data_IF_265651778828
#
_entry.id   IF_265651778828
#
_cell.length_a   1.000
_cell.length_b   1.000
_cell.length_c   1.000
_cell.angle_alpha   90.00
_cell.angle_beta   90.00
_cell.angle_gamma   90.00
#
_symmetry.space_group_name_H-M   'P 1'
#
loop_
_entity.id
_entity.type
_entity.pdbx_description
1 polymer ?
#
# COMPACT_ATOMS: atom_id res chain seq x y z
N UNK A 1 23.82 -46.12 -26.81
CA UNK A 1 24.48 -45.41 -25.88
C UNK A 1 24.61 -44.11 -25.47
N UNK A 2 24.27 -43.38 -25.23
CA UNK A 2 24.28 -41.41 -25.39
C UNK A 2 25.56 -42.03 -24.37
N UNK A 3 26.24 -40.99 -25.01
CA UNK A 3 26.74 -39.67 -24.07
C UNK A 3 26.85 -38.40 -24.45
N UNK A 4 25.91 -37.70 -23.75
CA UNK A 4 25.96 -36.20 -23.75
C UNK A 4 24.43 -35.71 -22.82
N UNK A 5 23.89 -36.65 -21.65
CA UNK A 5 23.22 -35.87 -20.76
C UNK A 5 23.76 -34.66 -20.32
N UNK A 6 24.98 -34.79 -19.98
CA UNK A 6 26.34 -33.29 -18.85
C UNK A 6 25.84 -32.31 -19.75
N UNK A 7 25.49 -31.60 -20.82
CA UNK A 7 25.64 -30.39 -21.71
C UNK A 7 24.10 -29.90 -21.62
N UNK A 8 22.99 -30.83 -21.41
CA UNK A 8 21.85 -30.09 -21.44
C UNK A 8 21.24 -29.53 -19.95
N UNK A 9 21.88 -29.42 -19.01
CA UNK A 9 21.61 -28.78 -17.60
C UNK A 9 22.47 -27.66 -17.39
N UNK A 10 23.76 -27.30 -18.08
CA UNK A 10 24.52 -25.91 -18.17
C UNK A 10 24.08 -24.99 -19.03
N UNK A 11 23.65 -25.41 -20.48
CA UNK A 11 23.19 -23.81 -20.84
C UNK A 11 22.61 -22.70 -20.29
N UNK A 12 22.77 -21.62 -20.38
CA UNK A 12 22.62 -20.47 -19.91
C UNK A 12 21.10 -20.07 -19.98
N UNK A 13 20.84 -20.68 -20.94
CA UNK A 13 18.83 -20.63 -21.88
C UNK A 13 18.85 -21.87 -22.12
N UNK A 14 17.36 -22.13 -21.13
CA UNK A 14 16.54 -23.07 -21.63
C UNK A 14 15.18 -22.98 -22.16
N UNK A 15 15.55 -23.57 -23.76
CA UNK A 15 14.73 -23.78 -24.91
C UNK A 15 13.58 -24.80 -24.69
N UNK A 16 13.64 -25.95 -23.40
CA UNK A 16 12.44 -26.22 -23.35
C UNK A 16 12.20 -27.38 -24.81
N UNK A 17 10.65 -27.63 -24.84
CA UNK A 17 10.35 -28.58 -26.32
C UNK A 17 10.79 -28.13 -27.46
N UNK A 18 11.41 -26.75 -27.64
CA UNK A 18 11.69 -26.15 -29.10
C UNK A 18 13.21 -26.43 -29.42
N UNK A 19 14.16 -27.06 -28.14
CA UNK A 19 15.73 -27.63 -28.13
C UNK A 19 16.33 -27.72 -29.93
N UNK A 20 15.28 -28.84 -30.20
CA UNK A 20 15.83 -29.19 -31.79
C UNK A 20 16.05 -28.02 -32.69
N UNK A 21 14.79 -27.21 -32.79
CA UNK A 21 14.77 -25.87 -33.45
C UNK A 21 15.75 -25.39 -33.47
N UNK A 22 15.93 -25.12 -32.31
CA UNK A 22 17.08 -23.80 -31.71
C UNK A 22 18.21 -24.18 -32.24
N UNK A 23 18.50 -25.76 -32.16
CA UNK A 23 19.85 -25.73 -32.18
C UNK A 23 20.23 -25.96 -34.03
N UNK A 24 18.90 -26.97 -34.73
CA UNK A 24 19.23 -26.20 -35.97
C UNK A 24 19.16 -25.00 -36.52
N UNK A 25 18.71 -23.93 -36.10
CA UNK A 25 18.96 -22.34 -36.05
C UNK A 25 20.33 -21.99 -35.87
N UNK A 26 20.93 -22.67 -34.97
CA UNK A 26 21.96 -22.74 -34.38
C UNK A 26 23.29 -22.61 -35.82
N UNK A 27 23.23 -24.18 -35.67
CA UNK A 27 23.86 -24.76 -36.97
C UNK A 27 23.88 -23.67 -38.52
N UNK A 28 22.57 -23.56 -38.72
CA UNK A 28 22.33 -22.40 -40.01
C UNK A 28 23.14 -21.07 -39.69
N UNK A 29 22.57 -20.57 -38.46
CA UNK A 29 23.52 -19.60 -38.34
C UNK A 29 25.27 -19.00 -38.43
N UNK A 30 25.64 -20.69 -37.65
CA UNK A 30 27.36 -20.87 -37.94
C UNK A 30 27.58 -20.80 -39.63
N UNK A 31 26.81 -21.36 -40.20
CA UNK A 31 27.35 -21.37 -41.74
C UNK A 31 27.15 -20.19 -42.27
N UNK A 32 25.40 -19.33 -42.19
CA UNK A 32 25.72 -17.64 -42.66
C UNK A 32 24.75 -17.37 -41.34
N UNK A 33 25.63 -16.34 -40.92
CA UNK A 33 24.35 -15.29 -39.91
C UNK A 33 23.50 -14.43 -40.76
N UNK A 34 23.14 -14.46 -41.74
CA UNK A 34 22.23 -13.31 -42.31
C UNK A 34 20.71 -14.71 -42.45
N UNK A 35 21.49 -16.25 -42.74
CA UNK A 35 19.99 -17.34 -42.73
C UNK A 35 19.04 -17.23 -41.55
N UNK A 36 19.27 -16.46 -40.38
CA UNK A 36 18.42 -16.35 -39.07
C UNK A 36 17.84 -14.50 -39.11
N UNK A 37 16.73 -14.80 -38.04
CA UNK A 37 16.67 -13.42 -37.67
C UNK A 37 17.17 -12.59 -36.89
N UNK A 38 17.11 -11.26 -36.99
CA UNK A 38 18.36 -10.14 -36.35
C UNK A 38 18.21 -10.29 -34.85
N UNK A 39 17.05 -11.02 -34.33
CA UNK A 39 17.10 -11.34 -32.98
C UNK A 39 17.47 -12.80 -32.08
N UNK A 40 17.74 -13.63 -33.54
CA UNK A 40 18.74 -14.60 -33.06
C UNK A 40 19.89 -14.61 -33.47
N UNK A 41 20.48 -13.81 -34.45
CA UNK A 41 21.66 -13.38 -34.52
C UNK A 41 22.37 -12.94 -33.22
N UNK A 42 21.59 -11.87 -32.16
CA UNK A 42 22.15 -11.47 -30.99
C UNK A 42 21.99 -12.52 -30.30
N UNK A 43 21.44 -13.59 -30.34
CA UNK A 43 21.09 -14.38 -28.93
C UNK A 43 22.25 -15.68 -29.49
N UNK A 44 22.38 -15.68 -30.88
CA UNK A 44 23.85 -16.59 -30.82
C UNK A 44 25.38 -16.16 -30.80
N UNK A 45 24.89 -15.04 -31.43
CA UNK A 45 26.20 -14.42 -31.32
C UNK A 45 26.99 -14.08 -29.44
N UNK A 46 25.57 -13.92 -28.49
CA UNK A 46 26.04 -14.07 -27.26
C UNK A 46 26.23 -15.56 -26.58
N UNK A 47 26.05 -16.68 -27.13
CA UNK A 47 25.93 -17.55 -26.90
C UNK A 47 27.78 -18.31 -26.84
N UNK A 48 28.15 -17.87 -28.06
CA UNK A 48 29.26 -18.15 -28.44
C UNK A 48 30.97 -17.82 -27.42
N UNK A 49 30.31 -16.94 -27.35
CA UNK A 49 31.94 -16.28 -26.45
C UNK A 49 31.77 -16.41 -24.84
N UNK A 50 30.64 -16.96 -24.46
CA UNK A 50 30.54 -16.66 -23.22
C UNK A 50 30.69 -15.51 -22.24
N UNK A 51 30.54 -14.42 -22.86
CA UNK A 51 30.21 -13.21 -21.68
C UNK A 51 29.80 -12.11 -23.16
N UNK A 52 28.85 -11.19 -22.83
CA UNK A 52 28.45 -10.27 -23.72
C UNK A 52 29.32 -9.43 -24.30
N UNK A 53 30.19 -9.52 -25.62
CA UNK A 53 30.46 -9.04 -26.36
C UNK A 53 29.93 -7.83 -27.27
N UNK A 54 28.76 -7.48 -26.51
CA UNK A 54 28.34 -5.98 -27.60
C UNK A 54 29.41 -5.18 -27.79
N UNK A 55 30.33 -5.03 -28.91
CA UNK A 55 30.84 -4.17 -29.42
C UNK A 55 30.14 -3.18 -29.44
N UNK A 56 29.75 -2.20 -28.93
CA UNK A 56 29.00 -0.77 -29.08
C UNK A 56 30.21 -0.21 -28.92
N UNK A 57 30.48 0.38 -30.30
CA UNK A 57 31.48 1.39 -30.38
C UNK A 57 31.21 2.92 -28.88
N UNK A 58 31.83 2.69 -28.16
CA UNK A 58 31.47 3.76 -26.95
C UNK A 58 31.79 5.13 -27.87
N UNK A 59 31.38 5.52 -28.24
CA UNK A 59 30.87 6.99 -28.56
C UNK A 59 30.70 6.90 -26.87
N UNK A 60 31.28 8.38 -26.44
CA UNK A 60 31.92 8.61 -24.92
C UNK A 60 30.19 8.86 -24.17
N UNK A 61 29.37 8.19 -23.86
CA UNK A 61 28.50 8.42 -23.17
C UNK A 61 28.79 9.13 -22.25
N UNK A 62 28.48 10.32 -21.82
CA UNK A 62 28.78 11.17 -20.49
C UNK A 62 28.51 10.50 -19.05
N UNK A 63 29.29 10.73 -18.45
CA UNK A 63 29.52 9.75 -17.16
C UNK A 63 27.77 10.62 -16.28
N UNK A 64 27.45 11.46 -16.93
CA UNK A 64 25.90 12.30 -16.20
C UNK A 64 24.72 11.60 -16.47
N UNK A 65 24.31 10.69 -17.69
CA UNK A 65 23.86 9.96 -18.31
C UNK A 65 23.74 8.73 -17.45
N UNK A 66 24.68 8.08 -17.05
CA UNK A 66 24.94 7.15 -16.27
C UNK A 66 24.47 7.30 -14.93
N UNK A 67 24.48 8.31 -14.46
CA UNK A 67 24.02 8.97 -12.67
C UNK A 67 22.26 9.01 -12.56
N UNK A 68 22.07 9.73 -13.85
CA UNK A 68 20.63 9.97 -13.77
C UNK A 68 19.61 8.80 -13.69
N UNK A 69 20.34 7.61 -14.73
CA UNK A 69 19.28 6.25 -14.71
C UNK A 69 19.44 5.70 -13.24
N UNK A 70 20.79 5.86 -12.60
CA UNK A 70 20.67 5.26 -11.49
C UNK A 70 19.98 6.01 -10.20
N UNK A 71 19.92 7.37 -10.54
CA UNK A 71 18.94 8.45 -9.40
C UNK A 71 16.89 7.91 -10.00
N UNK A 72 17.49 8.09 -10.97
CA UNK A 72 15.41 6.94 -11.52
C UNK A 72 14.94 5.81 -10.98
N UNK A 73 16.08 4.57 -11.14
CA UNK A 73 16.02 3.23 -10.32
C UNK A 73 15.33 3.93 -8.77
N UNK A 74 16.20 4.29 -8.46
CA UNK A 74 16.12 4.45 -6.67
C UNK A 74 15.03 5.18 -6.56
N UNK A 75 14.36 5.97 -7.09
CA UNK A 75 13.19 7.12 -6.69
C UNK A 75 11.83 5.79 -7.40
N UNK A 76 12.10 4.88 -8.53
CA UNK A 76 11.17 3.98 -8.77
C UNK A 76 10.98 2.93 -7.94
N UNK A 77 12.36 2.21 -6.74
CA UNK A 77 12.18 1.79 -6.36
C UNK A 77 11.65 1.88 -4.90
N UNK A 78 11.48 3.13 -4.44
CA UNK A 78 10.88 3.97 -3.58
C UNK A 78 9.44 3.95 -3.73
N UNK A 79 9.24 4.61 -4.97
CA UNK A 79 8.18 4.44 -5.13
C UNK A 79 6.96 3.16 -5.21
N UNK A 80 7.47 2.09 -5.35
CA UNK A 80 7.29 0.43 -5.93
C UNK A 80 7.33 0.16 -4.69
N UNK A 81 8.17 -0.51 -3.91
CA UNK A 81 8.61 -1.22 -2.56
C UNK A 81 8.70 -0.18 -1.49
N UNK A 82 8.54 0.76 -1.15
CA UNK A 82 8.58 1.59 -0.08
C UNK A 82 7.79 1.37 1.09
N UNK A 83 6.73 0.93 0.93
CA UNK A 83 6.19 0.09 1.69
C UNK A 83 6.56 -1.38 2.42
N UNK A 84 7.70 -1.74 2.17
CA UNK A 84 8.87 -2.51 2.16
C UNK A 84 9.32 -2.12 3.73
N UNK A 85 9.16 -0.96 3.23
CA UNK A 85 9.99 -0.21 5.18
C UNK A 85 9.15 0.51 5.68
N UNK A 86 7.76 0.44 5.56
CA UNK A 86 7.04 1.42 6.30
C UNK A 86 6.76 1.69 7.44
N UNK A 87 6.47 2.01 8.35
CA UNK A 87 6.34 2.04 9.88
C UNK A 87 5.21 1.76 10.23
N UNK A 88 4.60 0.86 9.61
CA UNK A 88 2.69 0.78 10.00
C UNK A 88 2.29 -0.63 10.83
N UNK A 89 3.50 -1.14 11.80
CA UNK A 89 3.51 -2.18 12.64
C UNK A 89 3.41 -1.52 14.22
N UNK A 90 2.39 -1.27 14.77
CA UNK A 90 2.23 -0.63 16.23
C UNK A 90 2.38 -1.45 17.43
N UNK A 91 3.04 -2.27 16.93
CA UNK A 91 3.89 -3.65 18.21
C UNK A 91 5.22 -3.74 17.79
N UNK A 92 5.43 -4.87 16.99
CA UNK A 92 6.81 -5.78 16.87
C UNK A 92 6.35 -5.47 15.46
N UNK A 93 8.07 -4.90 14.75
CA UNK A 93 8.26 -4.51 13.05
C UNK A 93 9.01 -6.19 12.64
N UNK A 94 8.07 -6.88 11.78
CA UNK A 94 8.52 -8.38 11.16
C UNK A 94 9.30 -7.71 10.70
N UNK A 95 10.88 -8.97 10.55
CA UNK A 95 12.28 -8.85 9.39
C UNK A 95 11.78 -9.27 8.16
N UNK A 96 12.28 -8.23 7.51
CA UNK A 96 11.77 -8.78 6.25
C UNK A 96 12.84 -9.46 5.48
N UNK A 97 12.74 -10.82 4.25
CA UNK A 97 14.03 -10.82 3.25
C UNK A 97 13.75 -10.23 2.18
N UNK A 98 14.97 -10.62 1.47
CA UNK A 98 14.94 -10.06 -0.26
C UNK A 98 14.22 -8.91 -0.21
N UNK A 99 14.08 -7.80 0.59
CA UNK A 99 13.91 -6.31 0.62
C UNK A 99 14.57 -5.85 -0.84
N UNK A 100 13.84 -4.91 -1.82
CA UNK A 100 14.63 -4.67 -2.67
C UNK A 100 16.10 -3.44 -2.19
N UNK A 101 16.80 -2.98 -3.34
CA UNK A 101 17.74 -2.11 -3.25
C UNK A 101 16.43 -0.56 -2.66
N UNK A 102 16.85 0.60 -1.66
CA UNK A 102 15.97 1.13 -1.65
C UNK A 102 16.75 2.29 -1.01
N UNK A 103 18.30 2.32 -0.59
CA UNK A 103 18.88 2.84 -0.23
C UNK A 103 20.07 3.55 -1.28
N UNK A 104 19.80 5.08 -0.66
CA UNK A 104 21.20 5.72 -1.56
C UNK A 104 22.43 5.04 -2.40
N UNK A 105 23.39 4.97 -0.88
CA UNK A 105 24.14 3.69 -1.21
C UNK A 105 24.14 2.63 -2.49
N UNK A 106 22.98 2.02 -2.00
CA UNK A 106 22.80 0.78 -3.16
C UNK A 106 22.99 1.14 -4.24
N UNK A 107 22.82 2.18 -4.75
CA UNK A 107 23.12 2.49 -6.61
C UNK A 107 23.97 3.01 -6.68
N UNK A 108 25.15 3.37 -5.68
CA UNK A 108 26.39 3.93 -5.76
C UNK A 108 26.22 5.55 -6.41
N UNK A 109 24.93 5.98 -5.05
CA UNK A 109 25.11 7.44 -5.61
C UNK A 109 25.45 8.19 -4.05
N UNK A 110 25.84 9.00 -4.21
CA UNK A 110 26.38 10.17 -2.53
C UNK A 110 25.49 11.47 -2.56
N UNK A 111 25.50 12.33 -1.81
CA UNK A 111 25.08 13.45 -0.89
C UNK A 111 25.46 14.47 -2.08
N UNK A 112 26.88 14.80 -2.24
CA UNK A 112 27.62 15.25 -3.26
C UNK A 112 27.22 15.43 -4.51
N UNK A 113 26.81 14.40 -4.67
CA UNK A 113 26.30 13.87 -6.47
C UNK A 113 24.76 14.04 -6.46
N UNK A 114 24.17 14.13 -5.78
CA UNK A 114 22.77 14.34 -5.41
C UNK A 114 22.25 15.90 -5.48
N UNK A 115 23.02 16.67 -4.47
CA UNK A 115 22.86 18.08 -4.38
C UNK A 115 23.23 18.99 -5.73
N UNK A 116 24.20 18.47 -6.70
CA UNK A 116 24.26 18.72 -7.69
C UNK A 116 23.26 18.49 -8.63
N UNK A 117 22.20 17.77 -8.41
CA UNK A 117 21.03 17.55 -9.44
C UNK A 117 19.35 18.28 -8.94
N UNK A 118 18.83 18.55 -9.74
CA UNK A 118 17.64 19.51 -10.02
C UNK A 118 16.92 18.76 -9.06
N UNK A 119 15.88 18.79 -8.28
CA UNK A 119 14.43 18.19 -7.55
C UNK A 119 14.04 17.52 -8.21
N UNK A 120 13.42 18.53 -9.47
CA UNK A 120 12.37 18.19 -10.67
C UNK A 120 12.72 17.05 -11.25
N UNK A 121 13.69 16.40 -11.25
CA UNK A 121 14.46 14.78 -11.84
C UNK A 121 13.71 13.94 -10.54
N UNK A 122 13.79 14.02 -9.89
CA UNK A 122 12.64 13.67 -8.46
C UNK A 122 11.10 13.37 -8.69
N UNK A 123 10.70 14.78 -8.85
CA UNK A 123 9.37 14.56 -8.76
C UNK A 123 9.19 16.34 -9.79
N UNK A 124 8.02 16.57 -10.76
CA UNK A 124 7.92 17.42 -10.92
C UNK A 124 7.38 18.75 -9.54
N UNK A 125 6.93 18.37 -8.99
CA UNK A 125 5.83 18.87 -7.55
C UNK A 125 7.09 18.98 -6.62
N UNK A 126 8.54 18.68 -6.81
CA UNK A 126 9.36 18.98 -5.57
C UNK A 126 10.00 20.29 -6.24
N UNK A 127 9.85 20.58 -7.54
CA UNK A 127 11.04 22.07 -8.11
C UNK A 127 11.08 23.30 -7.29
N UNK A 128 9.92 23.32 -6.80
CA UNK A 128 9.65 24.85 -6.06
C UNK A 128 9.49 25.15 -4.57
N UNK A 129 9.50 23.35 -3.68
CA UNK A 129 9.90 23.22 -2.70
C UNK A 129 11.31 22.60 -2.06
N UNK A 130 12.00 21.53 -3.06
CA UNK A 130 13.31 21.39 -2.58
C UNK A 130 14.19 22.27 -3.51
N UNK A 131 15.56 22.20 -2.92
CA UNK A 131 16.60 23.19 -3.58
C UNK A 131 17.49 22.12 -4.85
N UNK A 132 17.49 20.65 -4.44
CA UNK A 132 18.24 19.89 -5.16
C UNK A 132 17.76 18.00 -4.82
N UNK A 133 18.19 16.86 -5.37
CA UNK A 133 17.63 16.00 -5.36
C UNK A 133 17.71 15.27 -4.36
N UNK A 134 18.72 15.37 -3.57
CA UNK A 134 19.15 14.68 -2.34
C UNK A 134 18.30 15.40 -1.28
N UNK A 135 17.28 16.42 -0.73
CA UNK A 135 16.42 16.72 -0.15
C UNK A 135 15.22 15.87 -0.74
N UNK A 136 14.63 15.92 -1.73
CA UNK A 136 13.72 15.41 -2.85
C UNK A 136 13.48 14.19 -2.29
N UNK A 137 14.77 13.18 -2.23
CA UNK A 137 14.62 11.78 -1.86
C UNK A 137 14.38 11.31 -0.43
N UNK A 138 15.13 12.40 0.29
CA UNK A 138 14.92 11.94 1.93
C UNK A 138 13.52 12.34 2.36
N UNK A 139 12.63 13.42 1.89
CA UNK A 139 11.37 13.70 1.96
C UNK A 139 10.24 12.39 1.26
N UNK A 140 10.78 11.69 0.11
CA UNK A 140 10.73 10.84 -0.98
C UNK A 140 10.17 9.35 0.54
N UNK A 141 11.18 9.34 1.13
CA UNK A 141 11.48 8.16 1.81
C UNK A 141 10.88 8.34 3.34
N UNK A 142 10.71 9.48 3.75
CA UNK A 142 9.99 9.65 4.88
C UNK A 142 8.70 9.56 4.25
N UNK A 143 8.37 10.17 3.20
CA UNK A 143 7.11 9.43 2.99
C UNK A 143 6.31 8.19 2.79
N UNK A 144 7.50 7.24 1.47
CA UNK A 144 6.75 6.20 1.35
C UNK A 144 7.51 4.87 2.40
N UNK A 145 8.50 5.72 3.62
CA UNK A 145 9.14 4.57 4.37
C UNK A 145 8.59 4.86 5.87
N UNK A 146 7.30 6.21 5.40
CA UNK A 146 6.81 6.28 6.69
C UNK A 146 5.54 5.49 7.71
N UNK A 147 4.35 6.43 8.42
CA UNK A 147 3.07 5.76 9.16
C UNK A 147 2.34 5.07 7.98
N UNK A 148 2.80 5.28 7.11
CA UNK A 148 1.00 4.82 6.20
C UNK A 148 1.98 4.08 4.98
N UNK A 149 1.61 3.05 4.62
CA UNK A 149 2.18 2.26 3.49
C UNK A 149 1.22 2.59 2.10
N UNK A 150 2.52 3.11 0.88
CA UNK A 150 1.25 2.85 -0.48
C UNK A 150 1.54 2.17 -1.33
N UNK A 151 0.52 1.55 -1.63
CA UNK A 151 0.44 0.03 -2.90
C UNK A 151 -0.24 0.15 -3.65
N UNK A 152 0.31 1.42 -4.86
CA UNK A 152 -0.72 1.77 -6.15
C UNK A 152 0.09 1.31 -7.91
N UNK A 153 1.56 1.11 -7.75
CA UNK A 153 2.15 0.98 -8.94
C UNK A 153 1.55 -0.31 -9.67
N UNK A 154 1.27 -1.05 -9.29
CA UNK A 154 0.43 -2.71 -9.92
C UNK A 154 -0.99 -1.96 -10.61
N UNK A 155 -1.62 -0.94 -10.53
CA UNK A 155 -2.84 -0.29 -11.06
C UNK A 155 -2.61 -0.11 -12.52
N UNK A 156 -2.94 -0.79 -13.61
CA UNK A 156 -3.20 -0.23 -15.16
C UNK A 156 -3.30 0.97 -15.63
N UNK A 157 -4.20 1.73 -14.84
CA UNK A 157 -4.62 2.83 -15.65
C UNK A 157 -3.49 3.62 -15.02
N UNK A 158 -2.59 4.28 -16.02
CA UNK A 158 -2.07 5.34 -15.71
C UNK A 158 -2.51 6.41 -15.35
N UNK A 159 -3.93 7.37 -15.36
CA UNK A 159 -4.11 8.53 -15.26
C UNK A 159 -4.56 8.06 -13.67
N UNK A 160 -4.83 7.42 -13.23
CA UNK A 160 -5.11 7.13 -11.56
C UNK A 160 -3.36 6.53 -10.83
N UNK A 161 -2.52 5.75 -11.31
CA UNK A 161 -1.56 6.15 -10.72
C UNK A 161 -1.06 7.23 -10.71
N UNK A 162 -0.90 7.96 -11.66
CA UNK A 162 -0.17 9.42 -11.75
C UNK A 162 -1.32 10.68 -10.83
N UNK A 163 -2.69 10.36 -10.41
CA UNK A 163 -2.97 11.14 -9.57
C UNK A 163 -2.30 10.74 -7.67
N UNK A 164 -2.89 9.62 -8.37
CA UNK A 164 -2.26 8.86 -6.50
C UNK A 164 -0.90 9.43 -6.58
N UNK A 165 -0.12 9.12 -7.22
CA UNK A 165 1.76 9.87 -7.09
C UNK A 165 2.16 11.03 -7.13
N UNK A 166 0.97 11.84 -7.35
CA UNK A 166 0.71 13.13 -6.75
C UNK A 166 0.08 13.80 -5.80
N UNK A 167 -0.60 12.92 -5.45
CA UNK A 167 -1.82 13.16 -4.48
C UNK A 167 -0.60 12.43 -2.85
N UNK A 168 0.17 11.42 -3.16
CA UNK A 168 1.14 10.86 -2.22
C UNK A 168 2.37 11.60 -2.28
N UNK A 169 3.19 12.46 -3.28
CA UNK A 169 4.20 13.13 -2.62
C UNK A 169 3.92 14.74 -2.75
N UNK A 170 2.48 15.34 -3.12
CA UNK A 170 2.08 16.73 -2.47
C UNK A 170 2.13 16.87 -0.80
N UNK A 171 2.55 17.69 -0.22
CA UNK A 171 2.71 17.55 1.32
C UNK A 171 1.55 17.74 1.90
N UNK A 172 1.16 16.67 2.35
CA UNK A 172 -0.32 16.56 3.23
C UNK A 172 0.60 16.17 4.73
N UNK A 173 0.41 17.76 5.40
CA UNK A 173 0.51 17.33 7.10
C UNK A 173 -1.15 17.20 7.17
N UNK A 174 -1.70 16.16 7.91
CA UNK A 174 -2.25 16.49 8.73
C UNK A 174 -2.49 17.15 10.14
N UNK A 175 -2.97 18.22 9.40
CA UNK A 175 -3.06 19.93 10.37
C UNK A 175 -4.01 19.89 11.10
N UNK A 176 -4.12 19.00 12.24
CA UNK A 176 -5.60 19.37 12.85
C UNK A 176 -5.15 20.61 14.02
N UNK A 177 -5.80 21.50 13.77
CA UNK A 177 -6.01 22.39 15.42
C UNK A 177 -6.13 21.76 16.55
N UNK A 178 -6.11 22.04 17.53
CA UNK A 178 -6.29 21.96 19.17
C UNK A 178 -7.40 21.53 18.98
N UNK A 179 -8.42 22.00 19.06
CA UNK A 179 -9.95 21.45 19.26
C UNK A 179 -10.29 20.26 18.83
N UNK A 180 -9.80 19.70 16.97
CA UNK A 180 -10.20 18.59 16.66
C UNK A 180 -9.16 17.69 17.00
N UNK A 181 -7.87 17.54 17.48
CA UNK A 181 -7.00 16.77 18.64
C UNK A 181 -8.09 16.45 19.68
N UNK A 182 -8.72 17.28 20.57
CA UNK A 182 -8.88 17.42 21.53
C UNK A 182 -10.52 16.57 20.98
N UNK A 183 -11.52 16.35 20.30
CA UNK A 183 -12.02 15.55 19.36
C UNK A 183 -11.95 14.45 19.66
N UNK A 184 -11.11 14.42 18.51
CA UNK A 184 -9.97 13.06 18.51
C UNK A 184 -9.91 12.12 19.51
N UNK A 185 -9.22 12.64 20.48
CA UNK A 185 -8.95 12.01 22.04
C UNK A 185 -9.99 11.39 22.43
N UNK A 186 -10.92 12.44 22.38
CA UNK A 186 -12.42 12.31 23.28
C UNK A 186 -13.16 11.11 22.37
N UNK A 187 -13.19 11.10 21.09
CA UNK A 187 -13.79 10.08 20.54
C UNK A 187 -12.87 8.59 20.75
N UNK A 188 -11.48 8.65 21.21
CA UNK A 188 -10.48 7.71 21.21
C UNK A 188 -11.09 6.78 22.74
N UNK A 189 -10.82 8.25 23.56
CA UNK A 189 -11.18 7.98 24.75
C UNK A 189 -12.84 6.92 25.43
N UNK A 190 -13.80 7.17 24.71
CA UNK A 190 -15.01 7.19 24.36
C UNK A 190 -14.99 5.73 24.44
N UNK A 191 -14.53 5.29 23.13
CA UNK A 191 -14.29 3.78 22.41
C UNK A 191 -13.94 3.40 23.14
N UNK A 192 -12.12 3.32 24.26
CA UNK A 192 -11.45 2.72 25.20
C UNK A 192 -12.41 2.72 26.61
N UNK A 193 -13.12 3.38 27.01
CA UNK A 193 -14.04 3.50 28.01
C UNK A 193 -15.45 2.36 28.03
N UNK A 194 -15.90 2.67 27.02
CA UNK A 194 -16.96 1.84 26.59
C UNK A 194 -16.36 0.33 26.69
N UNK A 195 -15.61 -0.32 26.05
CA UNK A 195 -14.55 -1.48 26.25
C UNK A 195 -14.38 -1.76 27.46
N UNK A 196 -13.31 -0.67 28.21
CA UNK A 196 -12.96 -1.38 29.86
C UNK A 196 -14.50 -1.57 30.56
N UNK A 197 -15.65 -0.94 30.35
CA UNK A 197 -17.03 -0.80 31.08
C UNK A 197 -17.80 -2.37 30.49
N UNK A 198 -17.89 -2.68 29.72
CA UNK A 198 -18.43 -3.71 28.93
C UNK A 198 -17.44 -4.77 29.22
N UNK A 199 -16.00 -4.94 29.44
CA UNK A 199 -15.08 -5.83 29.52
C UNK A 199 -15.45 -6.31 31.38
N UNK A 200 -15.94 -5.32 32.16
CA UNK A 200 -15.45 -5.25 33.29
C UNK A 200 -17.24 -5.89 34.18
N UNK A 201 -18.15 -5.28 33.48
CA UNK A 201 -19.39 -5.25 33.79
C UNK A 201 -19.60 -6.57 33.85
N UNK A 202 -19.71 -7.24 32.46
CA UNK A 202 -20.04 -8.32 31.67
C UNK A 202 -19.09 -9.23 31.56
N UNK A 203 -18.54 -10.00 32.09
CA UNK A 203 -17.58 -11.16 32.13
C UNK A 203 -18.41 -12.26 31.57
N UNK A 204 -17.16 -13.09 30.43
CA UNK A 204 -17.39 -13.78 29.50
C UNK A 204 -18.88 -13.56 28.86
N UNK A 205 -19.52 -12.41 28.62
CA UNK A 205 -20.46 -11.91 27.43
C UNK A 205 -18.88 -11.70 26.33
N UNK A 206 -19.97 -12.51 24.78
CA UNK A 206 -19.09 -12.30 23.71
C UNK A 206 -19.32 -10.72 23.07
N UNK A 207 -17.93 -9.83 22.96
CA UNK A 207 -18.77 -9.13 22.78
C UNK A 207 -17.58 -8.24 21.52
N UNK A 208 -16.55 -9.25 20.71
CA UNK A 208 -15.53 -9.11 19.79
C UNK A 208 -15.32 -7.30 19.55
N UNK A 209 -14.38 -7.36 20.90
CA UNK A 209 -13.80 -6.16 21.08
C UNK A 209 -12.86 -5.57 20.46
N UNK A 210 -12.91 -3.91 20.40
CA UNK A 210 -12.58 -3.21 19.06
C UNK A 210 -10.72 -3.15 19.61
N UNK A 211 -10.59 -3.23 20.97
CA UNK A 211 -8.94 -2.94 21.20
C UNK A 211 -8.12 -3.62 20.72
N UNK A 212 -7.34 -2.30 20.12
CA UNK A 212 -5.99 -2.70 19.11
C UNK A 212 -6.60 -1.95 17.72
N UNK A 213 -7.68 -1.91 17.34
CA UNK A 213 -8.04 -1.30 16.08
C UNK A 213 -9.22 0.20 16.24
N UNK A 214 -8.71 0.45 17.37
CA UNK A 214 -9.90 1.46 18.25
C UNK A 214 -9.56 3.08 17.32
N UNK A 215 -8.41 2.82 16.56
CA UNK A 215 -9.12 3.83 15.11
C UNK A 215 -9.65 3.91 14.14
N UNK A 216 -10.34 2.98 14.26
CA UNK A 216 -11.45 2.68 13.48
C UNK A 216 -12.73 3.31 13.30
N UNK A 217 -13.03 3.95 14.73
CA UNK A 217 -14.38 4.38 14.60
C UNK A 217 -13.97 6.40 14.72
N UNK A 218 -12.77 6.84 15.29
CA UNK A 218 -12.50 8.28 14.42
C UNK A 218 -12.59 8.32 12.93
N UNK A 219 -11.79 7.14 12.41
CA UNK A 219 -11.43 6.86 10.93
C UNK A 219 -12.88 7.10 10.13
N UNK A 220 -14.17 6.44 10.71
CA UNK A 220 -15.03 6.29 10.03
C UNK A 220 -16.00 7.32 10.02
N UNK A 221 -15.90 8.28 11.46
CA UNK A 221 -16.66 9.30 11.73
C UNK A 221 -16.30 10.05 10.60
N UNK A 222 -14.60 10.33 10.42
CA UNK A 222 -14.27 11.34 9.72
C UNK A 222 -14.38 11.41 7.93
N UNK A 223 -14.62 9.89 7.88
CA UNK A 223 -14.81 9.55 6.24
C UNK A 223 -16.77 9.96 5.81
N UNK A 224 -17.43 9.85 7.56
CA UNK A 224 -18.85 10.34 7.27
C UNK A 224 -18.64 11.83 6.72
N UNK A 225 -18.41 12.57 7.79
CA UNK A 225 -18.19 14.18 7.36
C UNK A 225 -17.39 14.42 6.32
N UNK A 226 -15.89 13.75 5.77
CA UNK A 226 -15.88 14.14 4.24
C UNK A 226 -16.87 13.96 2.99
N UNK A 227 -17.39 12.52 3.54
CA UNK A 227 -18.78 12.60 2.44
C UNK A 227 -19.76 13.51 2.56
N UNK A 228 -20.13 13.62 3.70
CA UNK A 228 -21.47 14.97 3.54
C UNK A 228 -20.75 16.49 3.32
N UNK A 229 -18.92 16.67 2.97
CA UNK A 229 -18.41 17.70 2.86
C UNK A 229 -19.07 17.77 0.80
N UNK A 230 -19.02 16.60 -0.02
CA UNK A 230 -18.95 16.33 -1.06
C UNK A 230 -20.43 16.02 -1.44
N UNK A 231 -20.88 16.47 -0.20
CA UNK A 231 -22.71 16.27 -0.68
C UNK A 231 -23.14 14.65 -0.87
N UNK A 232 -22.53 13.67 -0.51
CA UNK A 232 -22.63 12.31 -0.86
C UNK A 232 -23.72 11.89 0.87
N UNK A 233 -25.26 11.92 0.01
CA UNK A 233 -26.44 11.56 0.79
C UNK A 233 -26.61 10.57 1.68
N UNK A 234 -25.93 9.50 1.00
CA UNK A 234 -26.23 8.15 1.31
C UNK A 234 -25.08 7.67 1.69
N UNK A 235 -24.83 6.69 3.03
CA UNK A 235 -23.50 5.84 3.27
C UNK A 235 -23.97 4.28 3.62
N UNK A 236 -23.41 3.30 3.10
CA UNK A 236 -24.10 1.92 3.71
C UNK A 236 -22.76 1.64 4.24
N UNK A 237 -22.51 0.44 5.41
CA UNK A 237 -21.35 0.33 6.08
C UNK A 237 -22.02 -1.54 6.13
N UNK A 238 -20.77 -2.24 5.21
CA UNK A 238 -21.19 -3.46 5.79
C UNK A 238 -19.74 -3.76 6.29
N UNK A 239 -20.15 -4.35 8.04
CA UNK A 239 -18.79 -4.77 8.42
C UNK A 239 -18.95 -5.92 9.34
N UNK A 240 -18.27 -7.09 9.27
CA UNK A 240 -17.92 -8.29 10.41
C UNK A 240 -18.25 -7.52 11.78
N UNK A 241 -17.64 -8.56 12.97
CA UNK A 241 -18.24 -8.44 14.30
C UNK A 241 -17.36 -7.66 15.08
N UNK A 242 -15.95 -7.42 14.99
CA UNK A 242 -15.21 -7.09 15.33
C UNK A 242 -15.50 -5.48 15.38
N UNK A 243 -15.34 -4.99 16.50
CA UNK A 243 -15.40 -3.48 16.80
C UNK A 243 -17.00 -3.02 16.20
N UNK A 244 -18.10 -3.85 16.01
CA UNK A 244 -19.72 -3.56 15.76
C UNK A 244 -19.79 -2.85 16.87
N UNK A 245 -20.23 -3.16 18.01
CA UNK A 245 -21.03 -2.48 18.81
C UNK A 245 -20.10 -1.12 19.07
N UNK A 246 -18.74 -1.01 18.73
CA UNK A 246 -18.40 0.59 18.83
C UNK A 246 -18.59 1.65 17.96
N UNK A 247 -18.74 0.79 16.96
CA UNK A 247 -19.53 1.65 15.50
C UNK A 247 -21.07 2.01 15.47
N UNK A 248 -21.62 0.80 16.37
CA UNK A 248 -23.20 1.35 16.61
C UNK A 248 -23.31 2.05 17.54
N UNK A 249 -22.71 2.14 18.78
CA UNK A 249 -22.87 2.72 19.30
C UNK A 249 -22.10 4.34 19.27
N UNK A 250 -21.15 4.62 18.24
CA UNK A 250 -20.11 5.79 18.59
C UNK A 250 -20.47 6.41 16.97
N UNK A 251 -20.79 5.71 16.02
CA UNK A 251 -21.13 6.31 14.63
C UNK A 251 -22.90 6.52 14.46
N UNK A 252 -23.56 5.20 14.62
CA UNK A 252 -24.89 5.47 14.51
C UNK A 252 -25.63 6.15 15.66
N UNK A 253 -24.69 6.05 16.86
CA UNK A 253 -25.38 6.91 18.06
C UNK A 253 -26.28 6.36 18.85
N UNK A 254 -26.04 4.56 18.92
CA UNK A 254 -27.46 3.76 19.49
C UNK A 254 -27.08 4.12 20.49
N UNK A 255 -28.08 4.52 22.02
CA UNK A 255 -27.71 4.78 22.97
C UNK A 255 -26.81 3.88 24.12
N UNK A 256 -26.42 4.08 25.14
CA UNK A 256 -25.52 3.37 25.70
C UNK A 256 -26.85 2.35 26.28
N UNK A 257 -26.98 3.11 26.88
CA UNK A 257 -28.60 2.41 27.97
C UNK A 257 -29.21 0.69 26.92
N UNK A 258 -29.51 1.60 25.57
CA UNK A 258 -29.86 0.69 24.83
C UNK A 258 -28.81 -0.62 24.45
N UNK A 259 -27.38 -0.52 24.43
CA UNK A 259 -26.57 -1.06 24.57
C UNK A 259 -26.65 -2.35 25.20
N UNK A 260 -26.37 -1.71 26.47
CA UNK A 260 -26.60 -2.24 27.60
C UNK A 260 -27.49 -3.05 28.60
N UNK A 261 -29.08 -2.94 27.58
CA UNK A 261 -30.49 -3.62 28.08
C UNK A 261 -29.61 -4.92 27.00
N UNK A 262 -29.21 -4.75 25.90
CA UNK A 262 -28.80 -6.23 25.18
C UNK A 262 -27.80 -7.36 26.03
N UNK A 263 -27.32 -6.22 26.58
CA UNK A 263 -26.08 -7.78 27.44
C UNK A 263 -27.09 -8.05 29.10
N UNK A 264 -27.75 -7.03 29.35
CA UNK A 264 -28.70 -7.75 30.59
C UNK A 264 -29.78 -8.37 30.36
N UNK A 265 -30.07 -8.65 28.89
CA UNK A 265 -31.18 -9.34 28.41
C UNK A 265 -33.21 -8.35 28.95
N UNK A 266 -32.95 -7.51 28.87
CA UNK A 266 -33.23 -7.03 29.04
C UNK A 266 -33.97 -5.98 27.50
N UNK A 267 -35.41 -5.41 27.61
CA UNK A 267 -35.77 -4.81 25.87
C UNK A 267 -35.22 -3.50 25.48
N UNK A 268 -34.19 -3.77 24.69
CA UNK A 268 -33.45 -2.71 24.02
C UNK A 268 -34.56 -1.41 23.52
N UNK A 269 -35.98 -1.37 22.96
CA UNK A 269 -36.63 -0.89 21.96
C UNK A 269 -37.24 0.57 23.24
N UNK A 270 -37.09 0.26 24.48
CA UNK A 270 -37.42 1.08 25.65
C UNK A 270 -36.63 2.36 25.50
N UNK A 271 -35.66 2.11 24.91
CA UNK A 271 -34.56 3.11 24.62
C UNK A 271 -34.31 3.78 23.30
N UNK A 272 -35.04 3.34 22.58
CA UNK A 272 -34.86 3.99 20.83
C UNK A 272 -35.20 5.61 21.16
N UNK A 273 -34.94 6.45 20.45
CA UNK A 273 -34.64 7.53 20.22
C UNK A 273 -36.72 8.10 19.53
N UNK A 274 -37.22 8.59 20.54
CA UNK A 274 -38.50 9.51 20.32
C UNK A 274 -38.73 10.18 18.45
N UNK A 275 -37.81 11.07 18.54
CA UNK A 275 -37.57 11.32 17.11
C UNK A 275 -37.10 11.25 15.95
N UNK A 276 -37.18 9.23 15.89
CA UNK A 276 -36.84 8.76 14.97
C UNK A 276 -35.56 9.02 14.13
N UNK A 277 -34.74 9.58 15.00
CA UNK A 277 -33.16 9.33 14.01
C UNK A 277 -32.52 7.90 13.88
N UNK A 278 -32.86 7.44 14.16
CA UNK A 278 -32.02 6.04 14.57
C UNK A 278 -33.75 4.82 14.49
N UNK A 279 -33.44 4.04 13.45
CA UNK A 279 -34.39 2.88 13.16
C UNK A 279 -33.52 1.20 13.33
N UNK A 280 -33.79 0.97 14.04
CA UNK A 280 -33.04 -0.90 13.92
C UNK A 280 -33.43 -2.01 12.91
N UNK A 281 -32.60 -2.58 12.64
CA UNK A 281 -33.21 -3.80 11.48
C UNK A 281 -33.65 -4.79 12.84
N UNK A 282 -34.74 -5.26 12.87
CA UNK A 282 -35.48 -6.69 13.22
C UNK A 282 -35.88 -7.67 12.55
N UNK A 283 -35.22 -9.03 12.90
CA UNK A 283 -36.28 -10.11 12.19
C UNK A 283 -36.95 -10.62 13.24
N UNK A 284 -37.89 -11.31 12.54
CA UNK A 284 -39.12 -11.89 12.90
C UNK A 284 -38.75 -13.25 14.77
N UNK A 285 -37.57 -13.50 14.63
CA UNK A 285 -37.11 -14.65 15.48
C UNK A 285 -36.10 -13.64 16.20
N UNK A 286 -35.55 -12.60 16.04
CA UNK A 286 -34.27 -11.93 16.37
C UNK A 286 -33.00 -12.25 16.38
N UNK A 287 -31.97 -12.21 16.39
CA UNK A 287 -30.59 -12.39 16.30
C UNK A 287 -29.95 -12.00 17.31
N UNK A 288 -28.44 -12.22 17.39
CA UNK A 288 -27.49 -11.46 18.36
C UNK A 288 -26.99 -10.13 18.00
N UNK A 289 -27.04 -9.75 18.80
CA UNK A 289 -26.56 -7.89 19.19
C UNK A 289 -25.91 -7.51 18.11
N UNK A 290 -24.63 -8.43 17.67
CA UNK A 290 -23.67 -8.24 16.55
C UNK A 290 -23.85 -8.54 15.25
N UNK A 291 -25.23 -8.85 15.03
CA UNK A 291 -25.58 -9.09 13.81
C UNK A 291 -26.82 -8.09 13.61
N UNK A 292 -27.57 -7.34 13.85
CA UNK A 292 -28.31 -6.60 14.01
C UNK A 292 -27.71 -5.60 13.27
N UNK A 293 -28.59 -4.61 12.71
CA UNK A 293 -28.13 -3.58 11.93
C UNK A 293 -28.79 -2.31 12.69
N UNK A 294 -28.31 -0.99 12.08
CA UNK A 294 -29.30 0.11 12.13
C UNK A 294 -29.10 1.31 10.76
N UNK A 295 -29.80 1.83 10.72
CA UNK A 295 -30.05 3.12 10.14
C UNK A 295 -30.08 4.34 11.09
N UNK A 296 -28.99 5.84 10.47
CA UNK A 296 -29.42 6.92 10.94
C UNK A 296 -29.52 7.76 9.82
N UNK A 297 -30.25 8.62 10.57
CA UNK A 297 -30.76 10.10 9.66
C UNK A 297 -29.38 11.02 10.57
N UNK A 298 -28.56 11.88 9.84
CA UNK A 298 -27.89 12.42 10.53
C UNK A 298 -28.14 14.16 9.88
#
# INVERSE_FOLDING_TARGET
MMKNDKQVTEAPVNFGANLGLMLELYDQFLEDPSSVTEDLQVLFSTIKDGEPSVTSQTSQSSSGDSTIKRVMRLIDNIRQYGHLQADIYPVNRPERKNVPKLEIGDFNLDKQTLEGISAEIVSDHFKDIYDNAYEAILRMEKRYKGPIAFEYTHINNNKERVWLKRRIETPYKANLNKEEKVNLFKQLAHVEGFEKYLHKNFVGAKRFSIEGVDALVPMIAHTIKRAAEEEITNIQIGMAHRGRLNVLTHILRKPYEMMLSEFMHTDPMKFIPEDGSLSLTSGWTGDVKYHLGGSKKI
#
